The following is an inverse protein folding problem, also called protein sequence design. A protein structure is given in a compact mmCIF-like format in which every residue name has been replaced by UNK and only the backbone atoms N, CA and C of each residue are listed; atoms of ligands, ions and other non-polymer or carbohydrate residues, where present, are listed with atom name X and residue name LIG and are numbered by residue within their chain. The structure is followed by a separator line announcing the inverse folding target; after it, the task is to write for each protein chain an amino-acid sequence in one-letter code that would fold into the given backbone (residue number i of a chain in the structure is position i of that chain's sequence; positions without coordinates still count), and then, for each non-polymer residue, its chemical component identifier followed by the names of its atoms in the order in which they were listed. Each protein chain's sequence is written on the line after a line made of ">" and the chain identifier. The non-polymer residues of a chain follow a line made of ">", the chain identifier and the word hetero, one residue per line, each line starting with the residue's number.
data_IF_221723130594
#
_entry.id   IF_221723130594
#
_cell.length_a   1.000
_cell.length_b   1.000
_cell.length_c   1.000
_cell.angle_alpha   90.00
_cell.angle_beta   90.00
_cell.angle_gamma   90.00
#
_symmetry.space_group_name_H-M   'P 1'
#
loop_
_entity.id
_entity.type
_entity.pdbx_description
1 polymer ?
#
# COMPACT_ATOMS: atom_id res chain seq x y z
N UNK A 1 -5.86 -45.37 72.34
CA UNK A 1 -6.58 -44.54 71.47
C UNK A 1 -6.49 -44.02 70.05
N UNK A 2 -6.23 -44.76 69.17
CA UNK A 2 -5.55 -43.85 67.79
C UNK A 2 -6.65 -43.59 67.09
N UNK A 3 -6.65 -42.41 66.35
CA UNK A 3 -7.68 -41.88 65.59
C UNK A 3 -6.85 -42.52 63.97
N UNK A 4 -7.57 -43.17 63.22
CA UNK A 4 -6.76 -43.02 61.47
C UNK A 4 -7.97 -42.17 60.97
N UNK A 5 -7.40 -41.43 60.16
CA UNK A 5 -7.31 -40.55 59.52
C UNK A 5 -7.49 -40.92 57.72
N UNK A 6 -8.76 -41.50 57.21
CA UNK A 6 -8.97 -41.90 55.81
C UNK A 6 -8.88 -40.63 54.83
N UNK A 7 -7.56 -40.23 54.38
CA UNK A 7 -7.66 -39.24 53.46
C UNK A 7 -8.18 -40.25 51.73
N UNK A 8 -9.02 -39.23 51.95
CA UNK A 8 -9.99 -40.10 50.16
C UNK A 8 -9.46 -38.90 49.01
N UNK A 9 -8.79 -39.43 48.32
CA UNK A 9 -7.90 -38.89 46.91
C UNK A 9 -9.11 -39.43 46.23
N UNK A 10 -9.87 -38.13 45.65
CA UNK A 10 -10.90 -38.18 44.75
C UNK A 10 -10.11 -38.00 43.47
N UNK A 11 -10.02 -38.77 42.56
CA UNK A 11 -9.21 -39.33 41.33
C UNK A 11 -10.40 -38.48 40.55
N UNK A 12 -10.04 -36.87 40.29
CA UNK A 12 -10.28 -36.29 38.86
C UNK A 12 -10.53 -36.38 37.58
N UNK A 13 -11.08 -37.85 36.99
CA UNK A 13 -10.14 -37.62 35.56
C UNK A 13 -10.90 -36.78 34.37
N UNK A 14 -9.98 -35.81 34.45
CA UNK A 14 -10.37 -35.08 33.29
C UNK A 14 -10.79 -36.06 32.01
N UNK A 15 -11.28 -36.27 31.51
CA UNK A 15 -11.72 -36.54 29.73
C UNK A 15 -11.71 -35.07 28.75
N UNK A 16 -10.75 -34.79 28.49
CA UNK A 16 -10.62 -33.93 27.28
C UNK A 16 -11.03 -34.60 26.12
N UNK A 17 -12.65 -34.08 25.69
CA UNK A 17 -13.03 -34.59 24.72
C UNK A 17 -12.34 -33.54 23.56
N UNK A 18 -11.60 -34.30 23.23
CA UNK A 18 -10.81 -34.21 22.03
C UNK A 18 -12.19 -33.56 20.65
N UNK A 19 -12.56 -32.64 20.55
CA UNK A 19 -13.25 -32.02 19.13
C UNK A 19 -12.38 -32.59 17.96
N UNK A 20 -12.64 -33.71 17.39
CA UNK A 20 -11.92 -33.77 15.86
C UNK A 20 -13.04 -33.16 15.19
N UNK A 21 -11.75 -32.11 14.22
CA UNK A 21 -12.46 -31.51 13.22
C UNK A 21 -13.34 -32.24 12.11
N UNK A 22 -14.26 -31.82 11.47
CA UNK A 22 -14.98 -33.08 10.91
C UNK A 22 -14.53 -32.42 9.50
N UNK A 23 -14.64 -33.51 8.41
CA UNK A 23 -14.80 -32.47 7.18
C UNK A 23 -16.01 -32.44 6.04
N UNK A 24 -16.81 -31.54 5.94
CA UNK A 24 -17.93 -31.30 5.32
C UNK A 24 -17.69 -31.04 3.55
N UNK A 25 -18.15 -32.00 2.43
CA UNK A 25 -17.82 -31.97 1.33
C UNK A 25 -19.20 -30.94 1.02
N UNK A 26 -19.31 -29.86 0.07
CA UNK A 26 -20.06 -29.68 -0.26
C UNK A 26 -20.22 -29.44 -2.02
N UNK A 27 -21.61 -29.90 -2.87
CA UNK A 27 -21.45 -30.27 -3.78
C UNK A 27 -22.33 -30.40 -4.60
N UNK A 28 -23.08 -30.11 -6.23
CA UNK A 28 -24.50 -30.29 -6.28
C UNK A 28 -25.15 -31.80 -6.16
N UNK A 29 -24.13 -32.93 -6.41
CA UNK A 29 -24.33 -34.67 -6.00
C UNK A 29 -24.43 -34.65 -4.54
N UNK A 30 -23.70 -33.78 -3.84
CA UNK A 30 -23.50 -34.43 -2.03
C UNK A 30 -24.98 -34.00 -1.37
N UNK A 31 -24.70 -34.67 -0.14
CA UNK A 31 -25.58 -34.69 0.67
C UNK A 31 -25.84 -32.81 1.01
N UNK A 32 -24.89 -32.02 1.29
CA UNK A 32 -24.60 -30.87 1.33
C UNK A 32 -24.56 -30.34 -0.34
N UNK A 33 -25.28 -29.10 -0.88
CA UNK A 33 -25.17 -28.60 -1.82
C UNK A 33 -25.63 -26.90 -2.38
N UNK A 34 -25.12 -26.74 -0.85
CA UNK A 34 -25.20 -25.16 -0.64
C UNK A 34 -24.27 -24.74 0.61
N UNK A 35 -23.13 -23.53 0.17
CA UNK A 35 -22.15 -23.46 1.10
C UNK A 35 -23.04 -22.94 2.47
N UNK A 36 -23.91 -22.19 2.56
CA UNK A 36 -25.00 -21.63 3.33
C UNK A 36 -25.34 -23.10 4.25
N UNK A 37 -26.07 -24.39 3.56
CA UNK A 37 -26.11 -25.40 4.41
C UNK A 37 -24.85 -26.14 5.35
N UNK A 38 -23.77 -25.87 4.64
CA UNK A 38 -22.69 -26.32 4.88
C UNK A 38 -21.69 -25.99 6.04
N UNK A 39 -22.09 -24.26 6.10
CA UNK A 39 -21.80 -23.48 7.20
C UNK A 39 -22.62 -23.93 8.40
N UNK A 40 -23.98 -23.60 7.91
CA UNK A 40 -24.83 -24.13 9.34
C UNK A 40 -24.97 -25.70 9.90
N UNK A 41 -24.27 -26.79 8.97
CA UNK A 41 -24.18 -27.74 9.90
C UNK A 41 -23.06 -28.24 10.25
N UNK A 42 -22.01 -27.40 9.96
CA UNK A 42 -20.03 -27.66 10.35
C UNK A 42 -20.58 -27.17 11.82
N UNK A 43 -19.63 -28.11 12.73
CA UNK A 43 -19.13 -27.65 14.03
C UNK A 43 -18.44 -26.53 14.40
N UNK A 44 -17.38 -26.20 15.11
CA UNK A 44 -16.47 -25.73 15.62
C UNK A 44 -15.37 -26.12 15.15
N UNK A 45 -14.17 -25.19 14.37
CA UNK A 45 -13.16 -25.86 13.51
C UNK A 45 -13.03 -26.69 12.49
N UNK A 46 -14.49 -27.17 11.98
CA UNK A 46 -14.54 -28.12 10.86
C UNK A 46 -13.84 -27.36 9.63
N UNK A 47 -13.68 -28.30 8.76
CA UNK A 47 -13.59 -27.94 7.79
C UNK A 47 -14.49 -28.11 6.43
N UNK A 48 -14.95 -26.81 5.36
CA UNK A 48 -15.83 -27.14 4.25
C UNK A 48 -15.17 -27.27 3.13
N UNK A 49 -15.26 -28.57 2.51
CA UNK A 49 -14.38 -28.46 1.22
C UNK A 49 -15.36 -28.74 0.34
N UNK A 50 -15.35 -27.70 -0.65
CA UNK A 50 -16.21 -26.66 -1.67
C UNK A 50 -15.49 -26.94 -3.04
N UNK A 51 -16.28 -28.68 -3.15
CA UNK A 51 -16.19 -28.96 -4.73
C UNK A 51 -16.00 -28.13 -6.03
N UNK A 52 -15.53 -28.28 -7.21
CA UNK A 52 -15.68 -27.27 -8.37
C UNK A 52 -16.88 -27.43 -8.29
N UNK A 53 -17.54 -26.27 -8.96
CA UNK A 53 -18.98 -25.81 -9.19
C UNK A 53 -19.16 -24.42 -9.33
N UNK A 54 -20.33 -24.07 -9.77
CA UNK A 54 -20.96 -22.87 -9.89
C UNK A 54 -21.99 -23.03 -8.23
N UNK A 55 -21.80 -21.98 -7.69
CA UNK A 55 -22.83 -21.63 -6.14
C UNK A 55 -23.57 -20.28 -6.61
N UNK A 56 -24.53 -20.14 -6.54
CA UNK A 56 -25.32 -18.62 -6.65
C UNK A 56 -25.67 -18.47 -5.60
N UNK A 57 -25.04 -18.03 -4.66
CA UNK A 57 -25.17 -17.33 -3.22
C UNK A 57 -24.40 -15.96 -2.73
N UNK A 58 -25.42 -15.69 -1.93
CA UNK A 58 -24.47 -14.37 -1.65
C UNK A 58 -24.91 -14.17 0.27
N UNK A 59 -24.41 -13.42 0.70
CA UNK A 59 -24.73 -13.12 2.44
C UNK A 59 -24.91 -14.89 3.39
N UNK A 60 -23.67 -15.34 2.69
CA UNK A 60 -22.90 -16.46 3.61
C UNK A 60 -22.69 -15.72 4.97
N UNK A 61 -23.08 -16.30 5.99
CA UNK A 61 -22.70 -15.75 7.29
C UNK A 61 -21.64 -16.88 7.91
N UNK A 62 -20.43 -16.61 8.28
CA UNK A 62 -19.39 -17.38 8.91
C UNK A 62 -19.38 -17.46 10.69
N UNK A 63 -20.05 -17.27 11.58
CA UNK A 63 -20.34 -17.17 12.88
C UNK A 63 -19.79 -18.15 13.63
N UNK A 64 -18.82 -19.15 13.44
CA UNK A 64 -17.67 -19.84 14.12
C UNK A 64 -16.15 -20.30 13.44
N UNK A 65 -15.24 -20.87 14.00
CA UNK A 65 -14.42 -21.16 13.32
C UNK A 65 -14.41 -22.20 12.33
N UNK A 66 -14.22 -21.94 11.34
CA UNK A 66 -13.91 -22.94 10.53
C UNK A 66 -13.53 -22.07 9.38
N UNK A 67 -12.54 -23.52 8.20
CA UNK A 67 -11.64 -23.87 6.91
C UNK A 67 -12.77 -23.91 6.11
N UNK A 68 -12.92 -22.92 4.90
CA UNK A 68 -13.74 -23.25 3.80
C UNK A 68 -12.16 -23.30 2.99
N UNK A 69 -11.94 -24.57 2.07
CA UNK A 69 -11.78 -24.59 0.98
C UNK A 69 -12.30 -25.27 0.10
N UNK A 70 -11.91 -24.42 -1.35
CA UNK A 70 -11.86 -24.38 -2.56
C UNK A 70 -11.19 -25.58 -3.40
N UNK A 71 -11.59 -26.88 -3.50
CA UNK A 71 -10.75 -27.42 -4.96
C UNK A 71 -11.43 -26.76 -6.52
N UNK A 72 -9.69 -26.67 -6.70
CA UNK A 72 -10.13 -26.14 -8.16
C UNK A 72 -11.17 -24.94 -8.53
N UNK A 73 -10.78 -23.82 -7.42
CA UNK A 73 -11.39 -22.77 -7.48
C UNK A 73 -13.04 -22.82 -7.76
N UNK A 74 -14.05 -23.37 -6.74
CA UNK A 74 -14.95 -23.29 -7.45
C UNK A 74 -15.76 -22.12 -7.30
N UNK A 75 -16.76 -21.17 -8.11
CA UNK A 75 -17.38 -20.15 -8.27
C UNK A 75 -17.84 -19.92 -7.08
N UNK A 76 -18.39 -18.67 -6.77
CA UNK A 76 -19.46 -17.92 -6.23
C UNK A 76 -19.67 -17.16 -6.66
N UNK A 77 -21.07 -17.26 -7.08
CA UNK A 77 -21.37 -15.72 -7.89
C UNK A 77 -22.85 -15.47 -6.62
N UNK A 78 -22.39 -13.83 -7.06
CA UNK A 78 -23.68 -12.92 -5.98
C UNK A 78 -25.02 -12.43 -6.74
N UNK A 79 -24.57 -12.67 -7.75
CA UNK A 79 -25.43 -12.07 -8.80
C UNK A 79 -25.99 -11.06 -8.29
N UNK A 80 -25.15 -9.89 -8.27
CA UNK A 80 -25.08 -8.64 -8.04
C UNK A 80 -26.32 -8.21 -7.16
N UNK A 81 -26.40 -9.11 -6.19
CA UNK A 81 -27.16 -8.96 -5.11
C UNK A 81 -27.07 -8.72 -3.79
N UNK A 82 -25.48 -8.29 -3.33
CA UNK A 82 -25.44 -7.60 -2.43
C UNK A 82 -23.81 -8.28 -1.89
N UNK A 83 -23.92 -8.27 -0.51
CA UNK A 83 -22.53 -9.14 0.24
C UNK A 83 -22.21 -10.48 0.02
N UNK A 84 -20.79 -11.06 -0.49
CA UNK A 84 -21.10 -12.67 -0.79
C UNK A 84 -20.47 -13.23 0.78
N UNK A 85 -19.49 -13.01 1.83
CA UNK A 85 -19.37 -13.54 2.34
C UNK A 85 -19.10 -12.58 3.56
N UNK A 86 -19.45 -12.87 4.80
CA UNK A 86 -19.43 -12.33 6.09
C UNK A 86 -18.59 -13.30 6.86
N UNK A 87 -17.36 -12.42 7.82
CA UNK A 87 -17.07 -13.91 9.07
C UNK A 87 -17.00 -12.62 9.78
N UNK A 88 -18.07 -12.95 11.11
CA UNK A 88 -17.52 -12.16 12.58
C UNK A 88 -17.05 -13.59 13.32
N UNK A 89 -16.62 -14.24 13.00
CA UNK A 89 -15.95 -15.39 14.37
C UNK A 89 -14.47 -15.24 13.90
N UNK A 90 -13.47 -15.75 14.96
CA UNK A 90 -12.63 -15.99 15.08
C UNK A 90 -11.79 -17.22 14.64
N UNK A 91 -10.29 -16.89 14.32
CA UNK A 91 -9.86 -18.48 13.64
C UNK A 91 -10.63 -18.64 12.06
N UNK A 92 -10.72 -18.25 10.99
CA UNK A 92 -11.43 -18.71 10.12
C UNK A 92 -10.65 -18.68 8.89
N UNK A 93 -10.62 -19.49 8.37
CA UNK A 93 -9.88 -19.30 7.05
C UNK A 93 -10.14 -19.54 5.65
N UNK A 94 -10.21 -19.14 4.64
CA UNK A 94 -10.66 -18.97 3.18
C UNK A 94 -9.84 -19.22 2.38
N UNK A 95 -9.40 -20.78 1.49
CA UNK A 95 -8.65 -20.39 0.52
C UNK A 95 -9.29 -21.27 -0.85
N UNK A 96 -8.52 -20.89 -1.84
CA UNK A 96 -8.94 -21.40 -2.97
C UNK A 96 -10.28 -21.00 -3.71
N UNK A 97 -10.83 -19.92 -3.49
CA UNK A 97 -12.41 -19.72 -3.87
C UNK A 97 -12.45 -19.02 -5.16
N UNK A 98 -13.23 -18.54 -5.74
CA UNK A 98 -13.45 -17.78 -7.05
C UNK A 98 -14.59 -17.03 -6.67
N UNK A 99 -14.49 -15.54 -6.38
CA UNK A 99 -15.72 -15.17 -6.26
C UNK A 99 -16.46 -14.02 -7.20
N UNK A 100 -17.37 -13.54 -7.66
CA UNK A 100 -17.57 -12.99 -8.86
C UNK A 100 -18.82 -12.16 -8.56
N UNK A 101 -19.73 -11.26 -9.27
CA UNK A 101 -21.09 -10.34 -9.20
C UNK A 101 -21.20 -9.95 -7.86
N UNK A 102 -20.44 -9.46 -7.37
CA UNK A 102 -20.75 -8.84 -6.27
C UNK A 102 -21.81 -7.19 -6.12
N UNK A 103 -22.55 -7.33 -5.54
CA UNK A 103 -23.61 -6.28 -5.58
C UNK A 103 -23.04 -4.92 -5.14
N UNK A 104 -23.50 -3.72 -5.94
CA UNK A 104 -23.10 -2.05 -5.88
C UNK A 104 -24.14 -1.22 -4.98
N UNK A 105 -23.96 -0.90 -4.15
CA UNK A 105 -24.89 -0.09 -3.41
C UNK A 105 -24.44 1.47 -3.15
N UNK A 106 -24.97 2.43 -3.31
CA UNK A 106 -24.73 3.85 -2.84
C UNK A 106 -24.83 3.99 -0.89
N UNK A 107 -24.81 3.20 -0.57
CA UNK A 107 -25.50 3.67 0.77
C UNK A 107 -24.59 2.05 1.86
N UNK A 108 -24.17 1.42 1.43
CA UNK A 108 -23.61 0.16 2.15
C UNK A 108 -22.25 -0.23 1.12
N UNK A 109 -21.43 -0.76 1.76
CA UNK A 109 -20.02 -1.15 1.08
C UNK A 109 -19.80 -2.65 0.61
N UNK A 110 -20.83 -2.93 0.11
CA UNK A 110 -20.64 -4.95 -0.28
C UNK A 110 -19.48 -5.17 -0.79
N UNK A 111 -19.45 -5.93 -0.08
CA UNK A 111 -17.64 -6.90 -0.49
C UNK A 111 -18.12 -8.29 -0.74
N UNK A 112 -16.97 -8.54 -1.57
CA UNK A 112 -16.76 -9.93 -1.88
C UNK A 112 -16.29 -11.02 -0.58
N UNK A 113 -15.91 -10.33 0.62
CA UNK A 113 -15.13 -11.06 1.65
C UNK A 113 -15.18 -9.94 2.61
N UNK A 114 -16.23 -9.71 3.59
CA UNK A 114 -16.26 -8.89 4.77
C UNK A 114 -15.52 -9.67 6.29
N UNK A 115 -14.63 -8.78 6.65
CA UNK A 115 -14.41 -9.58 8.07
C UNK A 115 -14.61 -8.45 9.02
N UNK A 116 -15.64 -9.03 10.08
CA UNK A 116 -15.95 -8.01 11.05
C UNK A 116 -15.29 -8.35 12.44
N UNK A 117 -14.87 -7.52 13.30
CA UNK A 117 -14.33 -7.65 14.56
C UNK A 117 -13.93 -9.13 14.98
N UNK A 118 -12.89 -9.32 14.40
CA UNK A 118 -12.64 -11.03 14.38
C UNK A 118 -10.71 -10.68 14.25
N UNK A 119 -10.23 -12.11 14.87
CA UNK A 119 -8.99 -12.01 15.09
C UNK A 119 -8.44 -13.58 14.84
N UNK A 120 -7.58 -13.83 13.95
CA UNK A 120 -6.27 -14.88 13.21
C UNK A 120 -7.32 -15.44 12.69
N UNK A 121 -7.74 -14.40 11.03
CA UNK A 121 -8.07 -14.86 9.86
C UNK A 121 -7.01 -15.38 9.05
N UNK A 122 -7.13 -15.72 8.28
CA UNK A 122 -6.02 -16.17 6.77
C UNK A 122 -7.65 -16.30 5.31
N UNK A 123 -6.99 -15.32 4.28
CA UNK A 123 -7.78 -15.25 3.38
C UNK A 123 -6.81 -15.21 2.34
N UNK A 124 -6.64 -16.40 1.63
CA UNK A 124 -5.36 -16.87 0.67
C UNK A 124 -6.02 -17.68 -0.74
N UNK A 125 -5.31 -17.66 -1.45
CA UNK A 125 -5.41 -18.16 -2.98
C UNK A 125 -7.17 -17.58 -3.32
N UNK A 126 -7.74 -16.79 -3.19
CA UNK A 126 -9.07 -15.95 -3.71
C UNK A 126 -8.78 -15.65 -4.77
N UNK A 127 -9.76 -15.62 -5.83
CA UNK A 127 -10.14 -14.84 -7.22
C UNK A 127 -11.04 -14.55 -6.76
N UNK A 128 -11.30 -12.71 -6.85
CA UNK A 128 -12.37 -12.03 -7.07
C UNK A 128 -12.27 -11.29 -8.23
N UNK A 129 -13.61 -10.95 -8.57
CA UNK A 129 -13.84 -10.57 -9.95
C UNK A 129 -15.41 -9.67 -9.87
N UNK A 130 -15.34 -8.96 -10.43
CA UNK A 130 -16.36 -7.76 -10.60
C UNK A 130 -16.89 -7.89 -9.68
N UNK A 131 -16.57 -7.03 -8.57
CA UNK A 131 -16.35 -6.28 -7.54
C UNK A 131 -17.02 -4.89 -7.26
N UNK A 132 -17.59 -4.56 -6.60
CA UNK A 132 -17.70 -3.13 -5.56
C UNK A 132 -16.17 -2.95 -4.16
N UNK A 133 -16.80 -3.93 -3.52
CA UNK A 133 -15.58 -3.94 -2.55
C UNK A 133 -15.23 -5.53 -2.60
N UNK A 134 -13.47 -5.79 -2.90
CA UNK A 134 -12.95 -7.27 -2.46
C UNK A 134 -12.82 -7.30 -1.02
N UNK A 135 -11.87 -7.52 -0.51
CA UNK A 135 -11.59 -7.92 0.72
C UNK A 135 -11.73 -6.34 1.75
N UNK A 136 -12.43 -6.88 2.70
CA UNK A 136 -13.39 -5.59 3.66
C UNK A 136 -12.56 -6.04 4.85
N UNK A 137 -11.92 -5.47 6.03
CA UNK A 137 -11.27 -6.07 6.78
C UNK A 137 -11.82 -4.45 8.05
N UNK A 138 -13.07 -4.63 9.10
CA UNK A 138 -13.36 -4.03 9.81
C UNK A 138 -13.22 -4.34 11.41
N UNK A 139 -12.55 -3.66 12.12
CA UNK A 139 -11.83 -3.73 13.60
C UNK A 139 -11.21 -4.98 13.99
N UNK A 140 -10.52 -5.54 12.99
CA UNK A 140 -10.04 -6.74 12.86
C UNK A 140 -8.60 -6.74 13.58
N UNK A 141 -7.78 -7.85 14.13
CA UNK A 141 -6.95 -8.01 14.50
C UNK A 141 -6.17 -9.28 14.14
N UNK A 142 -4.58 -9.00 13.98
CA UNK A 142 -3.88 -10.45 14.15
C UNK A 142 -3.83 -11.15 13.07
N UNK A 143 -4.76 -10.91 11.48
CA UNK A 143 -5.03 -11.69 10.24
C UNK A 143 -4.12 -11.59 9.45
N UNK A 144 -4.58 -12.33 8.16
CA UNK A 144 -3.43 -12.43 7.01
C UNK A 144 -4.25 -12.40 6.02
N UNK A 145 -3.85 -11.46 4.69
CA UNK A 145 -4.52 -11.01 3.17
C UNK A 145 -3.67 -11.88 2.59
N UNK A 146 -3.54 -13.23 2.16
CA UNK A 146 -2.18 -13.47 1.31
C UNK A 146 -2.50 -14.28 0.04
N UNK A 147 -1.32 -13.73 -1.00
CA UNK A 147 -1.67 -14.53 -2.43
C UNK A 147 -2.95 -14.52 -3.25
N UNK A 148 -3.94 -13.25 -3.47
CA UNK A 148 -5.09 -12.92 -4.00
C UNK A 148 -4.71 -12.23 -5.06
N UNK A 149 -5.72 -12.61 -5.90
CA UNK A 149 -5.96 -12.11 -6.97
C UNK A 149 -7.51 -11.19 -7.13
N UNK A 150 -6.88 -10.00 -7.07
CA UNK A 150 -8.02 -8.60 -7.14
C UNK A 150 -8.61 -8.36 -8.46
N UNK A 151 -9.81 -8.51 -9.18
CA UNK A 151 -9.84 -7.66 -10.58
C UNK A 151 -11.35 -7.06 -10.75
N UNK A 152 -11.05 -5.90 -10.40
CA UNK A 152 -12.23 -4.82 -10.44
C UNK A 152 -12.92 -4.96 -11.95
N UNK A 153 -13.75 -3.99 -11.68
CA UNK A 153 -14.42 -3.52 -13.12
C UNK A 153 -14.82 -1.79 -13.40
N UNK A 154 -13.70 -0.92 -12.20
CA UNK A 154 -14.23 0.47 -12.10
C UNK A 154 -13.94 1.13 -13.35
N UNK A 155 -15.14 1.74 -13.58
CA UNK A 155 -15.12 3.28 -14.88
C UNK A 155 -15.28 4.51 -13.94
N UNK A 156 -15.51 4.79 -12.51
CA UNK A 156 -15.76 5.78 -12.11
C UNK A 156 -15.46 5.79 -10.31
N UNK A 157 -15.21 6.85 -9.99
CA UNK A 157 -14.30 6.65 -8.50
C UNK A 157 -15.65 7.12 -7.82
N UNK A 158 -17.55 6.96 -7.90
CA UNK A 158 -18.21 7.04 -7.48
C UNK A 158 -19.05 6.02 -7.41
N UNK A 159 -19.09 4.93 -8.27
CA UNK A 159 -19.62 3.76 -8.25
C UNK A 159 -18.87 2.90 -7.99
N UNK A 160 -17.49 2.95 -8.08
CA UNK A 160 -16.18 2.17 -7.74
C UNK A 160 -15.54 1.79 -5.66
N UNK A 161 -15.41 0.60 -5.78
CA UNK A 161 -14.90 0.36 -4.53
C UNK A 161 -13.31 0.24 -4.26
N UNK A 162 -13.10 -0.53 -3.01
CA UNK A 162 -12.08 -0.51 -3.24
C UNK A 162 -11.50 -2.33 -3.27
N UNK A 163 -9.93 -2.26 -3.42
CA UNK A 163 -9.66 -4.13 -3.65
C UNK A 163 -9.36 -4.89 -2.23
N UNK A 164 -8.44 -4.10 -1.42
CA UNK A 164 -8.51 -4.46 -0.08
C UNK A 164 -8.50 -3.28 1.18
N UNK A 165 -9.39 -3.63 1.84
CA UNK A 165 -9.56 -2.45 2.55
C UNK A 165 -9.05 -2.49 3.68
N UNK A 166 -9.27 -2.19 4.91
CA UNK A 166 -8.50 -1.97 6.43
C UNK A 166 -9.03 -0.63 7.06
N UNK A 167 -10.52 -1.28 7.89
CA UNK A 167 -10.92 0.00 8.90
C UNK A 167 -10.56 -0.47 10.29
N UNK A 168 -9.97 0.83 11.13
CA UNK A 168 -9.45 0.13 12.61
C UNK A 168 -9.13 -1.18 13.03
N UNK A 169 -8.33 -1.26 12.13
CA UNK A 169 -7.46 -3.14 12.55
C UNK A 169 -6.44 -2.78 12.61
N UNK A 170 -5.77 -4.10 13.07
CA UNK A 170 -4.43 -3.71 13.45
C UNK A 170 -3.41 -5.53 13.78
N UNK A 171 -2.32 -5.32 13.08
CA UNK A 171 -0.92 -6.30 13.38
C UNK A 171 -1.64 -7.19 12.19
N UNK A 172 -2.41 -6.88 11.20
CA UNK A 172 -2.57 -7.62 9.77
C UNK A 172 -1.54 -7.46 8.58
N UNK A 173 -1.33 -8.65 8.33
CA UNK A 173 -0.30 -9.28 6.73
C UNK A 173 -1.21 -8.84 6.05
N UNK A 174 -0.69 -7.92 4.72
CA UNK A 174 -1.43 -7.91 3.70
C UNK A 174 0.07 -8.22 2.56
N UNK A 175 -0.09 -9.62 1.76
CA UNK A 175 1.22 -9.67 1.38
C UNK A 175 1.00 -10.84 -0.13
N UNK A 176 1.74 -10.23 -1.15
CA UNK A 176 1.72 -11.29 -2.32
C UNK A 176 -0.06 -10.95 -3.14
N UNK A 177 -0.26 -9.81 -2.52
CA UNK A 177 -1.67 -9.73 -3.38
C UNK A 177 -2.03 -9.20 -4.81
N UNK A 178 -2.20 -9.64 -5.58
CA UNK A 178 -2.51 -9.14 -7.13
C UNK A 178 -4.09 -8.18 -7.09
N UNK A 179 -3.56 -6.59 -7.32
CA UNK A 179 -5.11 -5.71 -6.87
C UNK A 179 -5.27 -4.89 -7.92
N UNK A 180 -5.75 -5.01 -9.37
CA UNK A 180 -6.21 -3.98 -10.40
C UNK A 180 -7.71 -3.69 -10.50
N UNK A 181 -7.98 -2.91 -11.36
CA UNK A 181 -9.01 -2.14 -12.16
C UNK A 181 -10.35 -1.45 -10.71
N UNK A 182 -10.19 -1.11 -9.79
CA UNK A 182 -10.72 -0.80 -8.40
C UNK A 182 -10.50 0.83 -8.09
N UNK A 183 -10.85 1.08 -7.48
CA UNK A 183 -11.10 2.66 -7.05
C UNK A 183 -9.13 2.66 -6.50
N UNK A 184 -9.11 2.16 -5.12
CA UNK A 184 -8.01 2.47 -4.44
C UNK A 184 -7.64 0.84 -4.36
N UNK A 185 -6.22 0.25 -4.59
CA UNK A 185 -6.16 -0.75 -4.52
C UNK A 185 -6.21 -1.69 -3.39
N UNK A 186 -5.44 -0.86 -2.35
CA UNK A 186 -5.56 -0.83 -1.20
C UNK A 186 -5.73 0.57 -0.26
N UNK A 187 -6.53 0.03 0.60
CA UNK A 187 -6.87 1.03 1.18
C UNK A 187 -6.94 1.30 2.89
N UNK A 188 -6.28 1.98 4.11
CA UNK A 188 -6.16 1.89 5.61
C UNK A 188 -6.75 3.22 5.94
N UNK A 189 -7.68 3.13 7.11
CA UNK A 189 -8.10 4.16 7.69
C UNK A 189 -8.26 3.90 9.55
N UNK A 190 -7.56 4.66 9.91
CA UNK A 190 -7.45 4.38 11.69
C UNK A 190 -6.73 3.02 11.88
N UNK A 191 -6.02 2.42 11.48
CA UNK A 191 -5.43 0.67 11.13
C UNK A 191 -3.54 1.34 11.36
N UNK A 192 -3.32 0.15 12.57
CA UNK A 192 -1.72 0.46 13.05
C UNK A 192 -1.20 -1.04 13.17
N UNK A 193 0.14 -0.88 12.80
CA UNK A 193 0.98 -2.12 13.12
C UNK A 193 0.72 -3.00 11.71
N UNK A 194 0.21 -2.28 10.41
CA UNK A 194 0.14 -3.21 9.33
C UNK A 194 1.14 -3.17 8.53
N UNK A 195 1.32 -4.80 8.04
CA UNK A 195 2.44 -4.57 7.19
C UNK A 195 1.88 -5.27 5.48
N UNK A 196 2.37 -4.20 4.51
CA UNK A 196 1.97 -4.48 3.13
C UNK A 196 3.29 -4.86 2.63
N UNK A 197 3.28 -5.82 1.93
CA UNK A 197 4.96 -6.61 1.38
C UNK A 197 4.54 -7.44 0.38
N UNK A 198 5.46 -7.34 -0.57
CA UNK A 198 5.36 -7.73 -1.92
C UNK A 198 3.69 -7.97 -2.92
N UNK A 199 3.22 -6.72 -2.58
CA UNK A 199 2.24 -6.79 -3.56
C UNK A 199 2.01 -6.01 -4.88
N UNK A 200 1.25 -6.27 -5.94
CA UNK A 200 1.27 -5.70 -6.85
C UNK A 200 0.13 -4.63 -6.97
N UNK A 201 0.09 -3.88 -7.28
CA UNK A 201 -1.54 -2.51 -7.17
C UNK A 201 -1.54 -1.90 -8.35
N UNK A 202 -1.97 -2.52 -9.34
CA UNK A 202 -2.31 -1.80 -10.57
C UNK A 202 -3.15 -1.37 -11.40
N UNK A 203 -3.35 -0.26 -12.32
CA UNK A 203 -4.37 0.35 -13.03
C UNK A 203 -5.43 0.79 -12.64
N UNK A 204 -5.20 1.23 -11.17
CA UNK A 204 -6.44 1.73 -10.41
C UNK A 204 -6.64 3.26 -10.48
N UNK A 205 -8.15 3.40 -10.50
CA UNK A 205 -9.01 4.77 -10.88
C UNK A 205 -8.35 5.76 -9.84
N UNK A 206 -8.05 5.77 -8.55
CA UNK A 206 -7.56 6.72 -8.33
C UNK A 206 -5.92 6.48 -7.34
N UNK A 207 -5.26 5.51 -6.32
CA UNK A 207 -4.47 5.26 -5.90
C UNK A 207 -4.22 3.74 -6.01
N UNK A 208 -2.79 3.61 -6.20
CA UNK A 208 -2.28 1.87 -5.61
C UNK A 208 -2.34 1.73 -4.27
N UNK A 209 -2.29 2.55 -3.13
CA UNK A 209 -2.60 2.58 -2.17
C UNK A 209 -2.88 3.78 -1.27
N UNK A 210 -4.27 3.69 -0.08
CA UNK A 210 -4.07 5.09 0.29
C UNK A 210 -4.07 4.86 2.03
N UNK A 211 -3.74 5.57 2.24
CA UNK A 211 -4.02 5.22 3.81
C UNK A 211 -4.01 6.75 4.44
N UNK A 212 -4.60 6.75 6.04
CA UNK A 212 -4.71 7.93 6.62
C UNK A 212 -4.64 7.46 8.24
N UNK A 213 -4.76 8.16 9.01
CA UNK A 213 -4.30 8.24 10.31
C UNK A 213 -4.21 6.25 10.78
N UNK A 214 -3.25 6.30 10.14
CA UNK A 214 -2.29 4.88 10.23
C UNK A 214 -0.86 4.87 10.85
N UNK A 215 -0.43 4.25 11.61
CA UNK A 215 0.98 4.91 11.98
C UNK A 215 1.50 3.36 12.95
N UNK A 216 2.91 3.25 12.65
CA UNK A 216 3.67 2.28 13.24
C UNK A 216 3.82 1.29 11.58
N UNK A 217 3.18 1.84 10.31
CA UNK A 217 3.25 0.64 9.34
C UNK A 217 4.26 0.40 8.53
N UNK A 218 4.60 -0.85 8.04
CA UNK A 218 5.54 -1.29 7.14
C UNK A 218 5.47 -1.39 5.78
N UNK A 219 5.84 -0.79 4.71
CA UNK A 219 5.54 -0.73 3.19
C UNK A 219 6.66 -1.12 2.49
N UNK A 220 6.98 -2.68 2.21
CA UNK A 220 8.16 -2.90 1.82
C UNK A 220 7.62 -3.83 0.53
N UNK A 221 9.06 -3.78 -0.84
CA UNK A 221 8.85 -4.15 -1.91
C UNK A 221 7.54 -4.58 -3.02
N UNK A 222 6.54 -3.72 -2.49
CA UNK A 222 5.50 -3.48 -3.66
C UNK A 222 5.66 -2.80 -5.08
N UNK A 223 4.90 -3.03 -5.39
CA UNK A 223 4.95 -2.30 -6.92
C UNK A 223 3.58 -1.54 -7.09
N UNK A 224 3.39 -0.05 -7.28
CA UNK A 224 2.50 1.00 -7.49
C UNK A 224 3.00 0.95 -9.05
N UNK A 225 2.05 0.42 -9.93
CA UNK A 225 1.98 1.03 -11.26
C UNK A 225 0.76 1.25 -11.86
N UNK A 226 1.21 2.51 -13.08
CA UNK A 226 -0.03 2.95 -13.49
C UNK A 226 -1.36 3.29 -12.89
N UNK A 227 -1.76 3.55 -12.06
CA UNK A 227 -2.32 4.27 -11.20
C UNK A 227 -2.41 5.68 -11.32
N UNK A 228 -3.87 6.49 -11.04
CA UNK A 228 -4.18 7.59 -11.17
C UNK A 228 -3.33 8.35 -9.99
N UNK A 229 -2.73 7.72 -9.05
CA UNK A 229 -1.59 7.76 -7.98
C UNK A 229 -1.31 7.10 -7.52
N UNK A 230 0.45 6.73 -7.88
CA UNK A 230 0.75 5.79 -6.90
C UNK A 230 0.48 5.27 -5.11
N UNK A 231 1.05 6.53 -4.44
CA UNK A 231 0.17 6.08 -2.85
C UNK A 231 0.13 7.70 -2.33
N UNK A 232 -0.71 7.40 -1.69
CA UNK A 232 -1.37 8.67 -0.62
C UNK A 232 -0.96 7.77 0.52
N UNK A 233 -0.11 9.24 1.59
CA UNK A 233 -0.03 9.14 2.64
C UNK A 233 -0.34 9.94 4.06
N UNK A 234 -1.36 9.90 4.42
CA UNK A 234 -2.08 11.80 5.32
C UNK A 234 -1.87 11.02 6.54
N UNK A 235 -1.85 12.11 7.40
CA UNK A 235 -1.80 12.21 9.07
C UNK A 235 -1.49 10.98 9.91
N UNK A 236 -0.06 10.69 9.05
CA UNK A 236 0.25 9.13 9.68
C UNK A 236 1.64 9.80 10.31
N UNK A 237 2.16 8.69 11.04
CA UNK A 237 3.52 8.55 11.81
C UNK A 237 4.22 7.21 11.93
N UNK A 238 5.65 7.61 11.92
CA UNK A 238 6.31 6.33 12.52
C UNK A 238 6.18 5.06 11.28
N UNK A 239 6.16 5.74 9.67
CA UNK A 239 6.08 4.71 9.03
C UNK A 239 7.29 4.60 7.94
N UNK A 240 7.29 3.29 7.33
CA UNK A 240 8.67 2.50 6.88
C UNK A 240 8.02 2.61 5.27
N UNK A 241 9.05 3.25 3.97
CA UNK A 241 8.50 2.71 2.63
C UNK A 241 10.11 1.73 2.43
N UNK A 242 10.43 0.64 2.04
CA UNK A 242 11.22 0.23 2.07
C UNK A 242 11.24 -0.93 0.88
N UNK A 243 12.12 -0.37 -0.22
CA UNK A 243 12.30 -1.43 -1.57
C UNK A 243 10.93 -1.47 -2.44
N UNK A 244 9.97 -0.29 -2.06
CA UNK A 244 9.10 -0.64 -2.92
C UNK A 244 8.83 0.17 -4.46
N UNK A 245 8.26 -0.35 -5.58
CA UNK A 245 8.38 0.49 -6.86
C UNK A 245 7.52 0.98 -6.79
N UNK A 246 7.63 2.37 -7.41
CA UNK A 246 6.65 3.44 -7.75
C UNK A 246 6.77 3.79 -9.38
N UNK A 247 6.06 3.36 -10.55
CA UNK A 247 6.28 3.82 -11.87
C UNK A 247 4.99 4.22 -12.62
N UNK A 248 4.89 4.97 -13.18
CA UNK A 248 4.15 5.23 -14.78
C UNK A 248 2.82 5.73 -14.30
N UNK A 249 3.12 6.18 -13.02
CA UNK A 249 1.71 6.94 -12.06
C UNK A 249 1.93 8.44 -12.70
N UNK A 250 1.00 8.90 -13.87
CA UNK A 250 1.16 9.97 -15.09
C UNK A 250 -0.32 10.55 -14.86
N UNK A 251 -0.02 11.88 -14.21
CA UNK A 251 -1.34 12.74 -14.64
C UNK A 251 -1.43 13.84 -14.09
N UNK A 252 -2.28 14.86 -14.35
CA UNK A 252 -2.13 16.15 -13.59
C UNK A 252 -1.90 16.74 -12.33
N UNK A 253 -2.62 15.48 -11.56
CA UNK A 253 -2.42 15.45 -10.39
C UNK A 253 -1.84 14.07 -10.04
N UNK A 254 -0.67 13.56 -10.50
CA UNK A 254 -0.46 12.23 -10.16
C UNK A 254 1.08 12.65 -9.88
N UNK A 255 1.38 11.26 -8.66
CA UNK A 255 2.79 11.21 -7.94
C UNK A 255 3.16 9.91 -7.46
N UNK A 256 4.41 9.59 -7.57
CA UNK A 256 4.53 7.96 -6.88
C UNK A 256 3.91 8.00 -5.72
N UNK A 257 5.02 8.91 -4.39
CA UNK A 257 3.86 9.70 -3.43
C UNK A 257 3.74 10.54 -2.88
N UNK A 258 1.85 10.64 -2.55
CA UNK A 258 2.16 12.05 -1.84
C UNK A 258 2.29 11.84 -0.20
N UNK A 259 3.01 12.23 0.46
CA UNK A 259 2.86 12.75 2.19
C UNK A 259 2.48 13.86 2.61
N UNK A 260 1.34 13.68 3.24
CA UNK A 260 0.93 15.10 3.78
C UNK A 260 0.75 14.73 5.06
N UNK A 261 1.12 15.77 6.04
CA UNK A 261 1.42 15.87 7.37
C UNK A 261 1.71 14.31 7.96
N UNK A 262 2.82 13.83 7.71
CA UNK A 262 3.23 12.66 8.09
C UNK A 262 4.98 12.88 8.64
N UNK A 263 5.27 12.18 9.85
CA UNK A 263 6.34 12.72 10.93
C UNK A 263 6.96 11.24 11.02
N UNK A 264 8.29 11.37 11.63
CA UNK A 264 9.07 10.39 11.72
C UNK A 264 9.30 8.99 10.99
N UNK A 265 9.52 9.31 9.42
CA UNK A 265 9.18 8.38 8.19
C UNK A 265 10.99 8.11 8.17
N UNK A 266 10.85 6.78 7.59
CA UNK A 266 11.78 6.29 6.72
C UNK A 266 11.17 5.89 5.11
N UNK A 267 11.63 6.44 4.31
CA UNK A 267 12.02 6.05 3.10
C UNK A 267 12.90 5.26 2.03
N UNK A 268 13.35 4.77 2.56
CA UNK A 268 14.75 3.87 2.00
C UNK A 268 14.81 2.84 0.79
N UNK A 269 15.66 3.03 0.04
CA UNK A 269 15.86 1.91 -1.05
C UNK A 269 14.45 2.04 -2.36
N UNK A 270 13.96 3.07 -2.22
CA UNK A 270 12.43 2.84 -3.32
C UNK A 270 12.96 3.42 -4.78
N UNK A 271 12.49 3.04 -5.89
CA UNK A 271 12.32 3.49 -6.83
C UNK A 271 11.16 4.23 -7.48
N UNK A 272 11.50 5.30 -7.75
CA UNK A 272 10.75 6.16 -8.70
C UNK A 272 10.74 6.23 -9.79
N UNK A 273 9.95 5.67 -11.40
CA UNK A 273 9.98 6.15 -12.13
C UNK A 273 9.34 6.12 -13.31
N UNK A 274 9.21 7.19 -14.01
CA UNK A 274 8.53 7.54 -15.25
C UNK A 274 6.95 8.41 -14.36
N UNK A 275 6.84 8.70 -13.02
CA UNK A 275 5.93 9.51 -12.22
C UNK A 275 5.91 10.95 -12.62
N UNK A 276 4.66 11.70 -12.69
CA UNK A 276 4.38 13.18 -13.25
C UNK A 276 5.08 13.99 -11.75
N UNK A 277 5.38 13.20 -10.63
CA UNK A 277 5.93 13.69 -9.76
C UNK A 277 6.47 12.65 -8.92
N UNK A 278 7.92 12.06 -8.26
CA UNK A 278 8.37 11.22 -7.83
C UNK A 278 7.52 10.87 -5.93
N UNK A 279 7.87 11.66 -5.99
CA UNK A 279 7.83 12.32 -3.79
C UNK A 279 6.89 13.58 -3.88
N UNK A 280 5.49 14.01 -3.76
CA UNK A 280 4.99 15.37 -3.31
C UNK A 280 5.40 14.87 -1.92
N UNK A 281 5.65 16.33 -0.56
CA UNK A 281 5.57 16.61 0.49
C UNK A 281 5.05 17.48 1.09
N UNK A 282 4.17 17.69 1.88
CA UNK A 282 3.38 18.44 2.37
C UNK A 282 3.54 18.19 4.39
N UNK A 283 4.11 19.61 4.84
CA UNK A 283 3.83 19.76 6.09
C UNK A 283 4.66 18.70 6.86
N UNK A 284 4.99 17.52 6.22
CA UNK A 284 5.87 16.27 6.43
C UNK A 284 7.72 16.55 7.26
N UNK A 285 7.95 16.38 8.51
CA UNK A 285 9.19 15.96 9.27
C UNK A 285 9.35 15.41 10.00
N UNK A 286 11.25 15.38 10.58
CA UNK A 286 11.72 14.31 10.52
C UNK A 286 11.61 13.59 9.51
N UNK A 287 11.68 12.73 8.39
CA UNK A 287 11.57 11.91 7.79
C UNK A 287 13.46 11.91 7.29
N UNK A 288 13.58 10.52 7.40
CA UNK A 288 15.33 9.63 6.25
C UNK A 288 14.34 9.72 4.30
N UNK A 289 15.45 10.24 3.69
CA UNK A 289 14.84 9.94 2.40
C UNK A 289 16.39 9.14 2.30
N UNK A 290 16.61 7.47 1.98
CA UNK A 290 18.05 7.09 1.63
C UNK A 290 18.06 5.73 0.23
N UNK A 291 19.05 5.92 0.00
CA UNK A 291 19.45 5.55 -1.23
C UNK A 291 18.41 4.84 -2.21
N UNK A 292 17.19 5.73 -2.73
CA UNK A 292 16.23 5.79 -3.40
C UNK A 292 16.43 5.95 -4.81
N UNK A 293 16.11 6.01 -5.83
CA UNK A 293 16.32 6.24 -6.86
C UNK A 293 15.46 6.72 -7.47
N UNK A 294 15.37 8.30 -8.43
CA UNK A 294 14.11 8.99 -8.88
C UNK A 294 14.82 8.78 -10.37
N UNK A 295 13.85 8.20 -10.89
CA UNK A 295 14.14 8.05 -12.28
C UNK A 295 13.83 8.69 -13.59
N UNK A 296 13.93 9.37 -14.60
CA UNK A 296 12.73 9.88 -15.82
C UNK A 296 11.77 10.35 -15.15
N UNK A 297 11.57 11.36 -13.74
CA UNK A 297 10.09 11.45 -13.13
C UNK A 297 9.98 12.72 -13.82
N UNK A 298 8.93 13.73 -14.39
CA UNK A 298 8.74 14.95 -14.72
C UNK A 298 8.99 16.15 -13.60
N UNK A 299 8.90 15.53 -12.32
CA UNK A 299 9.59 16.48 -10.71
C UNK A 299 10.42 14.91 -9.96
N UNK A 300 11.66 14.90 -9.74
CA UNK A 300 12.05 13.90 -8.61
C UNK A 300 10.89 14.34 -7.08
N UNK A 301 11.37 15.28 -6.86
CA UNK A 301 10.95 15.69 -5.72
C UNK A 301 9.92 17.02 -5.51
N UNK A 302 8.49 17.30 -5.23
CA UNK A 302 8.09 18.40 -4.50
C UNK A 302 8.32 18.57 -3.21
N UNK A 303 8.62 19.68 -2.35
CA UNK A 303 8.74 20.12 -1.29
C UNK A 303 7.32 21.29 -1.30
N UNK A 304 6.31 21.30 -0.33
CA UNK A 304 5.13 21.93 -0.20
C UNK A 304 5.45 22.41 1.14
N UNK A 305 4.79 24.10 1.71
CA UNK A 305 4.85 24.70 3.08
C UNK A 305 5.72 23.73 3.91
N UNK A 306 5.39 23.66 5.61
CA UNK A 306 6.04 23.84 6.68
C UNK A 306 6.94 22.48 6.76
N UNK A 307 7.88 22.29 5.93
CA UNK A 307 8.53 20.78 5.98
C UNK A 307 10.23 20.77 6.62
N UNK A 308 10.07 20.28 7.72
CA UNK A 308 11.44 20.65 8.57
C UNK A 308 12.03 19.53 9.03
N UNK A 309 13.35 19.24 9.06
CA UNK A 309 14.10 18.47 9.95
C UNK A 309 14.05 17.17 8.74
N UNK A 310 14.14 17.08 7.90
CA UNK A 310 14.28 16.08 6.53
C UNK A 310 15.63 15.99 5.85
N UNK A 311 15.81 15.05 5.78
CA UNK A 311 17.26 14.50 5.45
C UNK A 311 17.19 13.54 4.03
N UNK A 312 17.89 14.10 3.23
CA UNK A 312 18.09 13.41 1.75
C UNK A 312 19.21 12.84 1.31
N UNK A 313 19.76 11.62 1.69
CA UNK A 313 21.15 10.87 1.34
C UNK A 313 20.99 10.02 0.94
N UNK A 314 22.22 9.86 0.01
CA UNK A 314 22.39 8.97 -1.02
C UNK A 314 21.71 8.58 -1.73
N UNK A 315 21.17 9.18 -2.47
CA UNK A 315 19.41 8.95 -3.53
C UNK A 315 19.97 9.08 -4.93
N UNK A 316 19.49 8.50 -5.64
CA UNK A 316 20.54 9.18 -7.21
C UNK A 316 19.06 9.85 -7.83
N UNK A 317 19.49 10.80 -8.20
CA UNK A 317 19.12 11.38 -9.33
C UNK A 317 19.08 11.35 -10.67
N UNK A 318 18.16 10.58 -11.53
CA UNK A 318 18.60 10.13 -12.70
C UNK A 318 17.70 10.72 -13.81
N UNK A 319 18.69 11.29 -14.68
CA UNK A 319 17.42 12.10 -15.85
C UNK A 319 15.85 12.60 -15.71
N UNK A 320 15.33 13.19 -14.73
CA UNK A 320 14.59 13.92 -13.80
C UNK A 320 14.69 15.22 -15.10
N UNK A 321 13.14 15.40 -15.37
CA UNK A 321 13.13 16.68 -16.26
C UNK A 321 13.33 18.10 -14.80
N UNK A 322 12.86 17.75 -13.64
CA UNK A 322 12.97 18.89 -12.56
C UNK A 322 14.22 17.56 -11.28
N UNK A 323 14.60 18.27 -10.77
CA UNK A 323 14.84 17.46 -9.47
C UNK A 323 14.19 17.97 -8.58
N UNK A 324 14.44 19.13 -8.09
CA UNK A 324 13.60 19.37 -6.93
C UNK A 324 12.74 21.13 -6.90
N UNK A 325 11.54 20.65 -6.11
CA UNK A 325 10.67 22.04 -6.35
C UNK A 325 10.50 22.29 -4.76
N UNK A 326 11.07 23.85 -4.93
CA UNK A 326 10.86 23.56 -2.95
C UNK A 326 10.03 25.22 -3.02
N UNK A 327 9.05 25.41 -2.06
CA UNK A 327 8.27 26.39 -1.59
C UNK A 327 7.24 26.32 -0.26
N UNK A 328 9.03 26.92 0.53
CA UNK A 328 8.71 27.12 1.58
C UNK A 328 9.57 28.13 1.80
N UNK A 329 9.60 29.24 3.35
CA UNK A 329 10.17 30.28 3.18
C UNK A 329 11.46 30.06 3.96
N UNK A 330 11.38 28.72 5.08
CA UNK A 330 12.59 28.34 6.07
C UNK A 330 12.78 26.59 5.68
N UNK A 331 14.29 26.24 5.53
CA UNK A 331 15.37 25.30 5.19
C UNK A 331 15.76 24.66 6.14
N UNK A 332 15.87 23.50 6.72
CA UNK A 332 16.50 22.99 7.53
C UNK A 332 16.60 21.62 7.37
N UNK A 333 15.66 21.33 6.02
CA UNK A 333 16.32 20.18 5.15
C UNK A 333 17.45 20.08 4.92
N UNK A 334 18.10 18.34 4.92
CA UNK A 334 19.71 18.55 4.60
C UNK A 334 19.61 17.38 3.28
N UNK A 335 20.17 17.96 1.80
CA UNK A 335 20.91 17.13 1.22
C UNK A 335 22.41 17.13 0.89
N UNK A 336 22.81 15.68 1.37
CA UNK A 336 24.16 15.53 1.37
C UNK A 336 24.29 13.86 0.84
N UNK A 337 25.95 13.84 -0.16
CA UNK A 337 26.22 12.63 -0.50
C UNK A 337 24.93 12.55 -1.90
N UNK A 338 24.26 12.48 -2.45
CA UNK A 338 23.17 12.46 -3.22
C UNK A 338 24.08 12.33 -4.82
N UNK A 339 23.77 11.41 -5.49
CA UNK A 339 24.03 11.66 -7.18
C UNK A 339 23.14 12.27 -7.60
N UNK A 340 23.81 13.05 -8.92
CA UNK A 340 22.35 14.46 -9.96
C UNK A 340 23.15 13.90 -11.11
N UNK A 341 22.06 13.42 -11.87
CA UNK A 341 22.67 13.26 -13.16
C UNK A 341 23.45 14.70 -13.91
N UNK A 342 22.84 15.26 -13.82
CA UNK A 342 22.68 16.66 -14.31
C UNK A 342 23.99 17.74 -13.50
N UNK A 343 24.87 16.56 -12.80
CA UNK A 343 26.02 17.16 -12.07
C UNK A 343 27.08 17.06 -12.78
N UNK A 344 27.92 18.78 -12.75
CA UNK A 344 29.15 18.97 -13.88
C UNK A 344 30.25 19.54 -13.17
N UNK A 345 30.64 19.18 -11.82
CA UNK A 345 31.54 19.29 -11.21
C UNK A 345 32.61 18.41 -11.60
N UNK A 346 34.26 18.70 -10.58
CA UNK A 346 34.92 17.86 -10.28
C UNK A 346 35.16 17.45 -9.46
N UNK A 347 36.37 16.24 -8.83
CA UNK A 347 36.91 15.67 -7.93
C UNK A 347 38.33 15.51 -7.50
N UNK A 348 38.97 16.69 -7.61
CA UNK A 348 40.40 16.98 -7.06
C UNK A 348 41.21 16.04 -6.77
N UNK A 349 41.08 16.01 -5.56
CA UNK A 349 41.36 15.07 -4.20
C UNK A 349 41.15 13.67 -4.67
N UNK A 350 40.14 13.13 -5.54
CA UNK A 350 39.49 11.92 -5.85
C UNK A 350 38.96 10.98 -4.73
N UNK A 351 38.23 11.54 -3.85
CA UNK A 351 37.68 11.02 -2.30
C UNK A 351 36.25 10.35 -2.81
N UNK A 352 35.80 10.70 -4.57
CA UNK A 352 34.56 10.48 -4.81
C UNK A 352 33.40 11.28 -4.49
N UNK A 353 33.47 12.46 -4.37
CA UNK A 353 32.60 13.26 -4.25
C UNK A 353 33.32 14.74 -4.99
N UNK A 354 32.30 15.57 -5.23
CA UNK A 354 32.82 16.83 -6.10
C UNK A 354 32.75 18.32 -5.22
N UNK A 355 33.95 18.33 -5.61
CA UNK A 355 34.47 19.89 -4.91
C UNK A 355 33.92 21.15 -4.57
N UNK A 356 32.66 21.33 -5.59
CA UNK A 356 31.65 22.28 -6.21
C UNK A 356 30.27 21.30 -5.64
N UNK A 357 29.60 22.16 -4.96
CA UNK A 357 28.23 22.25 -4.00
C UNK A 357 27.10 22.05 -5.28
N UNK A 358 26.47 21.14 -5.19
CA UNK A 358 25.17 20.99 -6.23
C UNK A 358 24.23 21.85 -5.82
N UNK A 359 23.38 22.49 -6.55
CA UNK A 359 22.12 23.08 -6.24
C UNK A 359 20.95 23.01 -7.27
N UNK A 360 20.59 22.01 -6.43
CA UNK A 360 19.24 21.22 -7.11
C UNK A 360 18.19 21.57 -7.52
N UNK A 361 17.44 22.87 -7.16
CA UNK A 361 16.49 24.19 -7.35
C UNK A 361 16.87 24.94 -8.40
N UNK A 362 16.94 24.85 -9.84
CA UNK A 362 17.27 25.39 -10.76
C UNK A 362 16.42 27.00 -11.37
N UNK A 363 16.86 27.78 -11.47
CA UNK A 363 16.03 28.78 -12.21
C UNK A 363 14.74 28.76 -12.91
N UNK A 364 14.76 28.28 -13.31
CA UNK A 364 14.20 27.40 -14.61
C UNK A 364 12.44 26.62 -13.89
N UNK A 365 13.07 25.57 -12.99
CA UNK A 365 12.40 24.70 -12.24
C UNK A 365 11.46 25.67 -11.57
N UNK A 366 11.93 27.05 -10.51
CA UNK A 366 11.52 27.69 -10.21
C UNK A 366 10.83 28.41 -10.70
N UNK A 367 10.44 28.68 -11.62
CA UNK A 367 9.73 29.73 -13.08
C UNK A 367 8.56 29.16 -12.75
N UNK A 368 8.73 27.15 -13.56
CA UNK A 368 7.63 26.53 -13.52
C UNK A 368 6.92 26.03 -12.65
N UNK A 369 7.50 26.15 -11.25
CA UNK A 369 6.65 25.41 -10.16
C UNK A 369 5.41 26.74 -9.62
N UNK A 370 5.89 27.78 -10.17
CA UNK A 370 5.24 29.32 -10.07
C UNK A 370 4.03 29.44 -10.94
N UNK A 371 4.61 29.05 -12.39
CA UNK A 371 3.49 29.57 -13.37
C UNK A 371 3.96 28.30 -14.44
N UNK A 372 3.12 27.36 -13.96
CA UNK A 372 3.20 25.75 -14.63
C UNK A 372 3.28 26.25 -15.97
N UNK A 373 2.40 26.77 -16.84
CA UNK A 373 2.41 27.30 -18.71
C UNK A 373 3.64 27.22 -18.98
N UNK A 374 4.59 27.90 -18.10
CA UNK A 374 6.10 28.29 -18.82
C UNK A 374 7.24 26.75 -19.26
N UNK A 375 6.32 25.82 -18.40
CA UNK A 375 6.39 24.43 -19.05
C UNK A 375 6.68 24.28 -20.65
N UNK A 376 6.10 24.94 -21.48
CA UNK A 376 6.47 25.05 -22.66
C UNK A 376 7.13 24.77 -23.36
N UNK A 377 8.35 25.85 -22.34
CA UNK A 377 9.54 26.62 -23.08
C UNK A 377 10.65 25.36 -22.67
N UNK A 378 10.54 24.20 -22.10
CA UNK A 378 11.20 22.70 -21.58
C UNK A 378 11.79 22.64 -23.19
N UNK A 379 13.13 22.95 -23.06
CA UNK A 379 14.04 22.59 -23.85
C UNK A 379 14.09 23.59 -25.46
N UNK A 380 13.51 24.32 -24.91
CA UNK A 380 14.08 25.97 -25.81
C UNK A 380 15.29 26.54 -25.79
N UNK A 381 15.65 27.38 -26.48
CA UNK A 381 16.94 28.47 -26.34
C UNK A 381 16.45 29.00 -24.93
N UNK A 382 15.44 29.56 -25.01
CA UNK A 382 15.18 30.43 -23.66
C UNK A 382 15.71 29.79 -22.27
N UNK A 383 15.40 28.27 -22.26
CA UNK A 383 15.80 27.62 -20.92
C UNK A 383 17.27 27.72 -21.05
N UNK A 384 18.28 27.67 -21.96
CA UNK A 384 19.80 27.39 -22.28
C UNK A 384 20.02 28.91 -21.78
N UNK A 385 19.58 29.77 -21.97
CA UNK A 385 20.04 31.14 -21.11
C UNK A 385 19.71 30.92 -20.20
N UNK A 386 18.31 31.33 -19.66
CA UNK A 386 18.61 31.08 -18.28
C UNK A 386 19.16 30.03 -17.46
N UNK A 387 19.58 28.84 -17.61
CA UNK A 387 20.57 27.85 -17.41
C UNK A 387 21.91 28.76 -17.49
N UNK A 388 22.30 29.27 -18.31
CA UNK A 388 23.65 29.89 -18.73
C UNK A 388 23.72 31.10 -17.49
N UNK A 389 22.24 31.77 -17.88
CA UNK A 389 22.82 33.02 -16.58
C UNK A 389 22.83 32.67 -14.96
N UNK A 390 22.06 31.94 -15.10
CA UNK A 390 21.99 30.87 -13.46
C UNK A 390 23.53 30.20 -12.80
N UNK A 391 24.06 29.83 -13.92
CA UNK A 391 25.51 29.19 -13.79
C UNK A 391 26.73 30.86 -13.61
N UNK A 392 26.45 31.91 -13.91
CA UNK A 392 27.10 32.75 -14.28
C UNK A 392 26.80 33.98 -12.11
N UNK A 393 25.24 33.75 -12.10
CA UNK A 393 25.04 34.43 -11.10
C UNK A 393 23.28 33.87 -10.34
N UNK A 394 23.95 33.36 -9.66
CA UNK A 394 22.39 32.57 -9.07
C UNK A 394 21.80 33.64 -8.17
N UNK A 395 21.51 34.50 -8.54
CA UNK A 395 20.58 35.90 -7.68
C UNK A 395 19.18 34.88 -7.01
N UNK A 396 18.43 34.39 -7.90
CA UNK A 396 17.10 34.18 -7.91
C UNK A 396 16.99 32.59 -7.08
N UNK A 397 17.74 31.61 -7.04
CA UNK A 397 17.29 30.51 -6.43
C UNK A 397 18.07 30.35 -5.12
N UNK A 398 17.10 29.42 -4.08
CA UNK A 398 17.79 29.38 -2.85
C UNK A 398 19.19 29.35 -2.65
N UNK A 399 19.88 29.90 -1.62
CA UNK A 399 21.22 29.39 -0.79
C UNK A 399 21.49 28.48 -0.34
N UNK A 400 20.70 28.29 0.35
CA UNK A 400 20.48 27.22 1.28
C UNK A 400 20.03 25.89 1.15
N UNK A 401 19.37 25.26 0.26
CA UNK A 401 19.04 24.30 -0.37
C UNK A 401 19.93 23.47 -1.56
N UNK A 402 21.66 23.35 -0.57
CA UNK A 402 22.48 22.58 -1.35
C UNK A 402 22.97 21.30 -0.63
N UNK A 403 23.29 20.24 -2.10
CA UNK A 403 24.30 19.06 -1.61
C UNK A 403 25.84 19.71 -1.50
N UNK A 404 26.30 19.64 -0.32
CA UNK A 404 27.68 20.14 -0.25
C UNK A 404 28.48 19.02 -0.67
N UNK A 405 28.46 17.91 -0.84
CA UNK A 405 28.99 16.73 -1.09
C UNK A 405 28.43 15.73 -2.35
N UNK A 406 28.17 16.67 -3.44
CA UNK A 406 27.33 15.78 -4.46
C UNK A 406 28.08 14.42 -5.11
N UNK A 407 27.96 13.53 -5.09
CA UNK A 407 28.60 11.97 -5.56
C UNK A 407 29.06 11.99 -7.07
N UNK A 408 30.38 12.34 -7.44
CA UNK A 408 31.03 12.22 -8.40
C UNK A 408 30.04 10.37 -9.25
N UNK A 409 29.91 9.55 -8.43
CA UNK A 409 29.12 8.21 -8.92
C UNK A 409 27.59 7.93 -8.41
N UNK A 410 26.71 7.05 -9.67
CA UNK A 410 25.97 6.48 -8.78
C UNK A 410 26.28 5.21 -8.33
N UNK A 411 25.41 5.52 -6.86
CA UNK A 411 25.01 4.27 -5.75
C UNK A 411 24.66 3.23 -6.09
N UNK A 412 25.37 2.27 -6.13
CA UNK A 412 24.31 0.32 -6.86
C UNK A 412 23.68 0.22 -5.56
#
# INVERSE_FOLDING_TARGET
>A
MKRREVFFCSLLLLFGIHLQAGTITVCGSCKVKTIKEGVAMAADFDTLLIKKGTYNEFNIQITKPLTLIGENYPVIDGGDKGEIITIVSDNVTIDGLFIINVGTSYTADYAAIRVVQSEHFLIQNVVLEKLFFGIYLEKCKNGKVYHNKIIGDAVDEYNSGNGIQLWYSQNIVVERNIVQHVRDGIYLEFSDNITIENNISSDNLRYGLHFMFSNDDIYKDNTFENNGAGVAVMFSKRIKMLGNTFRKNWGSASFGILLKEINDAEITGNTFEENTVGISIEGSNRINYSKNNFIKNGWAIKVRGACYTNTFIHNNFLYNSFDLAYNSNLNDNIFDENYWSNYTGYDLDRNGTGDIPYRPVKLFSYIVNRTPETIILLRSLFMDIIDFSEKVSPVFTPDELVDAKPLMKRIK
#
